data_IF_972124124064
#
_entry.id   IF_972124124064
#
_cell.length_a   1.000
_cell.length_b   1.000
_cell.length_c   1.000
_cell.angle_alpha   90.00
_cell.angle_beta   90.00
_cell.angle_gamma   90.00
#
_symmetry.space_group_name_H-M   'P 1'
#
loop_
_entity.id
_entity.type
_entity.pdbx_description
1 polymer ?
#
# COMPACT_ATOMS: atom_id res chain seq x y z
N UNK A 1 -5.25 -8.92 30.94
CA UNK A 1 -4.50 -9.00 29.67
C UNK A 1 -4.88 -8.03 28.90
N UNK A 2 -4.60 -6.64 28.89
CA UNK A 2 -4.92 -5.34 28.17
C UNK A 2 -3.94 -4.62 27.95
N UNK A 3 -2.86 -4.53 26.97
CA UNK A 3 -1.70 -3.78 26.80
C UNK A 3 -1.36 -4.02 25.37
N UNK A 4 -2.58 -3.56 24.14
CA UNK A 4 -2.24 -3.68 22.99
C UNK A 4 -3.08 -2.88 21.82
N UNK A 5 -4.22 -2.26 22.27
CA UNK A 5 -5.41 -1.91 21.81
C UNK A 5 -5.27 -0.87 20.91
N UNK A 6 -4.45 0.63 21.36
CA UNK A 6 -4.36 1.79 20.55
C UNK A 6 -3.65 1.57 19.32
N UNK A 7 -2.67 0.89 18.29
CA UNK A 7 -2.61 1.42 17.06
C UNK A 7 -3.62 0.58 16.67
N UNK A 8 -4.01 -0.94 16.88
CA UNK A 8 -5.08 -1.80 16.29
C UNK A 8 -6.10 -1.03 15.83
N UNK A 9 -6.55 -0.07 17.14
CA UNK A 9 -7.54 0.64 16.82
C UNK A 9 -7.98 1.97 15.64
N UNK A 10 -6.68 2.47 15.97
CA UNK A 10 -6.42 3.32 14.51
C UNK A 10 -6.50 2.56 13.58
N UNK A 11 -5.71 1.88 12.98
CA UNK A 11 -5.73 1.13 12.13
C UNK A 11 -6.98 0.55 11.59
N UNK A 12 -7.94 0.13 12.42
CA UNK A 12 -9.19 0.06 12.36
C UNK A 12 -10.18 0.74 11.61
N UNK A 13 -10.11 1.66 12.61
CA UNK A 13 -10.82 3.05 11.64
C UNK A 13 -10.64 3.70 10.52
N UNK A 14 -9.23 3.14 10.26
CA UNK A 14 -8.52 3.77 8.58
C UNK A 14 -9.52 2.58 7.80
N UNK A 15 -9.12 1.14 8.14
CA UNK A 15 -9.59 0.56 6.62
C UNK A 15 -10.85 0.30 6.62
N UNK A 16 -11.80 0.49 8.20
CA UNK A 16 -13.50 0.91 7.83
C UNK A 16 -13.45 2.05 7.08
N UNK A 17 -13.00 3.55 7.23
CA UNK A 17 -12.98 4.09 6.50
C UNK A 17 -12.80 4.26 4.91
N UNK A 18 -12.07 3.61 4.68
CA UNK A 18 -11.49 3.45 3.10
C UNK A 18 -12.48 2.22 2.31
N UNK A 19 -13.42 1.70 3.35
CA UNK A 19 -14.74 0.60 2.62
C UNK A 19 -15.39 1.55 2.42
N UNK A 20 -15.63 2.74 3.64
CA UNK A 20 -16.86 3.37 3.25
C UNK A 20 -16.93 4.47 1.91
N UNK A 21 -15.25 4.46 1.52
CA UNK A 21 -15.05 5.06 0.39
C UNK A 21 -15.42 4.74 -0.97
N UNK A 22 -15.40 3.42 -1.36
CA UNK A 22 -15.99 2.93 -2.45
C UNK A 22 -17.02 3.14 -3.19
N UNK A 23 -17.97 3.71 -1.91
CA UNK A 23 -19.44 4.17 -2.59
C UNK A 23 -19.40 5.04 -3.39
N UNK A 24 -17.72 5.97 -3.58
CA UNK A 24 -18.05 7.20 -4.38
C UNK A 24 -16.94 6.72 -5.62
N UNK A 25 -17.80 7.35 -6.98
CA UNK A 25 -17.18 6.70 -8.21
C UNK A 25 -15.43 7.39 -8.62
N UNK A 26 -14.35 7.33 -9.45
CA UNK A 26 -13.86 7.49 -10.16
C UNK A 26 -12.30 6.79 -9.18
N UNK A 27 -11.59 8.14 -8.95
CA UNK A 27 -10.26 8.45 -8.46
C UNK A 27 -10.17 8.03 -6.78
N UNK A 28 -11.22 7.97 -6.42
CA UNK A 28 -11.20 8.28 -4.95
C UNK A 28 -11.42 6.65 -4.21
N UNK A 29 -12.39 6.14 -5.31
CA UNK A 29 -12.26 4.14 -4.97
C UNK A 29 -11.46 3.23 -5.45
N UNK A 30 -10.40 4.02 -6.41
CA UNK A 30 -9.07 3.25 -7.01
C UNK A 30 -8.07 3.49 -6.08
N UNK A 31 -8.27 4.92 -5.19
CA UNK A 31 -6.72 4.93 -4.37
C UNK A 31 -7.67 4.47 -2.91
N UNK A 32 -8.65 4.19 -2.30
CA UNK A 32 -9.17 3.57 -1.06
C UNK A 32 -9.12 1.98 -1.37
N UNK A 33 -9.05 1.34 -2.79
CA UNK A 33 -8.80 -0.09 -2.67
C UNK A 33 -7.38 -0.35 -2.77
N UNK A 34 -6.45 0.48 -3.31
CA UNK A 34 -5.50 0.39 -3.41
C UNK A 34 -4.89 0.71 -1.42
N UNK A 35 -5.31 1.38 -1.10
CA UNK A 35 -4.96 1.37 0.27
C UNK A 35 -5.61 -0.12 1.08
N UNK A 36 -6.76 -0.43 0.76
CA UNK A 36 -6.98 -1.98 1.20
C UNK A 36 -6.30 -2.96 1.09
N UNK A 37 -5.73 -2.82 -0.26
CA UNK A 37 -4.37 -3.91 -0.28
C UNK A 37 -3.34 -3.87 0.52
N UNK A 38 -3.11 -2.55 0.86
CA UNK A 38 -1.78 -2.43 1.53
C UNK A 38 -2.39 -3.28 2.77
N UNK A 39 -3.51 -2.80 3.45
CA UNK A 39 -3.98 -3.85 4.93
C UNK A 39 -3.99 -5.18 4.79
N UNK A 40 -4.08 -5.50 3.51
CA UNK A 40 -4.20 -7.27 3.44
C UNK A 40 -3.10 -7.69 3.14
N UNK A 41 -2.00 -7.27 3.41
CA UNK A 41 -0.59 -7.35 3.55
C UNK A 41 0.34 -6.73 4.82
N UNK A 42 -0.45 -6.64 5.80
CA UNK A 42 -0.37 -5.50 7.15
C UNK A 42 0.78 -7.16 7.84
N UNK A 43 1.61 -6.48 8.92
CA UNK A 43 2.24 -7.29 9.65
C UNK A 43 1.54 -7.54 10.97
N UNK A 44 0.11 -7.26 10.71
CA UNK A 44 -0.77 -7.57 11.83
C UNK A 44 -1.69 -8.22 11.22
N UNK A 45 -2.26 -10.00 12.07
CA UNK A 45 -2.68 -10.65 11.16
C UNK A 45 -4.31 -10.40 11.42
N UNK A 46 -4.66 -10.16 12.47
CA UNK A 46 -5.71 -9.72 12.84
C UNK A 46 -6.55 -8.38 11.75
N UNK A 47 -5.57 -7.43 11.74
CA UNK A 47 -5.61 -6.65 10.74
C UNK A 47 -5.97 -7.47 8.86
N UNK A 48 -5.28 -7.97 9.00
CA UNK A 48 -5.52 -8.69 7.99
C UNK A 48 -6.92 -9.26 7.35
N UNK A 49 -7.13 -10.07 8.17
CA UNK A 49 -8.56 -10.92 8.38
C UNK A 49 -9.98 -9.56 8.64
N UNK A 50 -9.52 -8.63 9.55
CA UNK A 50 -10.85 -7.84 9.43
C UNK A 50 -11.09 -7.21 7.83
N UNK A 51 -9.81 -6.73 7.51
CA UNK A 51 -9.77 -6.11 6.37
C UNK A 51 -10.13 -6.96 5.21
N UNK A 52 -9.89 -8.21 5.38
CA UNK A 52 -11.02 -9.28 4.12
C UNK A 52 -12.42 -9.30 4.24
N UNK A 53 -12.41 -9.24 5.56
CA UNK A 53 -13.79 -9.66 5.73
C UNK A 53 -14.75 -7.94 5.33
N UNK A 54 -14.38 -7.04 5.54
CA UNK A 54 -14.64 -5.60 5.47
C UNK A 54 -14.80 -5.25 4.10
N UNK A 55 -13.82 -5.66 3.45
CA UNK A 55 -13.73 -5.63 2.16
C UNK A 55 -14.84 -6.40 1.25
N UNK A 56 -14.89 -7.70 1.84
CA UNK A 56 -16.16 -8.52 0.78
C UNK A 56 -17.45 -8.09 1.23
N UNK A 57 -17.30 -7.40 2.54
CA UNK A 57 -18.81 -7.36 2.74
C UNK A 57 -19.24 -5.52 1.98
N UNK A 58 -18.16 -4.76 1.69
CA UNK A 58 -18.53 -4.02 0.91
C UNK A 58 -18.32 -4.14 -0.63
N UNK A 59 -17.69 -5.07 -1.30
CA UNK A 59 -17.71 -5.82 -2.45
C UNK A 59 -19.59 -6.64 -2.93
N UNK A 60 -20.21 -7.04 -1.75
CA UNK A 60 -20.98 -7.48 -1.82
C UNK A 60 -22.42 -6.45 -1.89
N UNK A 61 -21.88 -5.54 -1.25
CA UNK A 61 -23.00 -4.19 -1.18
C UNK A 61 -23.11 -3.09 -2.54
N UNK A 62 -21.53 -3.35 -2.87
CA UNK A 62 -21.39 -2.07 -3.19
C UNK A 62 -20.77 -3.14 -5.04
N UNK A 63 -21.43 -3.74 -5.75
CA UNK A 63 -20.94 -5.19 -6.95
C UNK A 63 -20.66 -4.10 -8.26
N UNK A 64 -20.75 -2.72 -8.13
CA UNK A 64 -20.43 -2.02 -9.19
C UNK A 64 -18.85 -1.58 -9.16
N UNK A 65 -18.12 -1.80 -8.07
CA UNK A 65 -17.02 -1.13 -7.64
C UNK A 65 -16.04 -1.91 -8.76
N UNK A 66 -16.08 -3.26 -8.98
CA UNK A 66 -15.48 -3.80 -10.09
C UNK A 66 -16.14 -4.66 -11.14
N UNK A 67 -15.34 -4.72 -12.16
CA UNK A 67 -15.74 -5.36 -13.02
C UNK A 67 -16.70 -7.02 -12.54
N UNK A 68 -17.85 -7.02 -13.24
CA UNK A 68 -19.15 -8.45 -12.76
C UNK A 68 -18.11 -9.83 -13.44
N UNK A 69 -17.23 -9.81 -13.94
CA UNK A 69 -16.53 -10.84 -14.65
C UNK A 69 -15.49 -11.26 -13.29
N UNK A 70 -14.99 -10.29 -13.10
CA UNK A 70 -13.68 -10.21 -11.70
C UNK A 70 -14.33 -10.63 -10.08
N UNK A 71 -15.61 -9.94 -9.93
CA UNK A 71 -16.25 -9.76 -8.49
C UNK A 71 -16.37 -11.16 -7.91
N UNK A 72 -16.91 -12.31 -8.56
CA UNK A 72 -16.93 -13.55 -8.26
C UNK A 72 -15.28 -14.23 -7.95
N UNK A 73 -14.84 -13.82 -8.39
CA UNK A 73 -12.83 -14.60 -8.34
C UNK A 73 -12.41 -13.67 -6.89
N UNK A 74 -12.74 -12.41 -6.80
CA UNK A 74 -12.27 -11.32 -5.92
C UNK A 74 -12.84 -11.64 -4.38
N UNK A 75 -14.06 -11.85 -4.56
CA UNK A 75 -14.94 -12.48 -3.34
C UNK A 75 -15.01 -13.98 -2.63
N UNK A 76 -14.37 -15.21 -3.49
CA UNK A 76 -14.22 -16.30 -3.41
C UNK A 76 -12.72 -16.08 -2.82
N UNK A 77 -11.50 -15.56 -3.74
CA UNK A 77 -9.89 -15.30 -3.19
C UNK A 77 -10.21 -14.91 -1.39
N UNK A 78 -11.31 -13.80 -1.48
CA UNK A 78 -11.02 -13.10 -0.22
C UNK A 78 -11.49 -13.71 0.99
N UNK A 79 -12.33 -14.96 0.64
CA UNK A 79 -13.22 -15.50 1.77
C UNK A 79 -12.54 -17.30 2.20
N UNK A 80 -11.93 -17.79 0.90
CA UNK A 80 -10.95 -18.74 1.02
C UNK A 80 -9.88 -18.63 1.01
N UNK A 81 -8.72 -17.51 1.16
CA UNK A 81 -7.86 -17.45 1.33
C UNK A 81 -7.71 -17.01 2.77
N UNK A 82 -6.80 -17.83 3.36
CA UNK A 82 -6.17 -17.94 4.71
C UNK A 82 -5.42 -16.46 5.42
N UNK A 83 -6.22 -15.42 6.14
CA UNK A 83 -5.45 -14.04 6.00
C UNK A 83 -4.90 -14.60 7.73
N UNK A 84 -4.54 -15.52 8.44
CA UNK A 84 -4.45 -15.91 9.90
C UNK A 84 -3.12 -15.84 10.14
N UNK A 85 -2.54 -16.11 11.28
CA UNK A 85 -1.17 -15.41 11.98
C UNK A 85 0.15 -16.09 11.53
N UNK A 86 -0.32 -17.29 10.94
CA UNK A 86 0.48 -18.28 10.09
C UNK A 86 1.23 -18.17 9.27
N UNK A 87 0.69 -17.50 8.44
CA UNK A 87 1.20 -17.07 6.55
C UNK A 87 2.01 -15.98 7.15
N UNK A 88 3.43 -16.03 6.45
CA UNK A 88 4.20 -14.83 5.97
C UNK A 88 3.27 -14.13 5.17
N UNK A 89 4.12 -12.65 5.25
CA UNK A 89 3.44 -11.65 4.40
C UNK A 89 4.40 -11.75 2.94
N UNK A 90 5.04 -12.74 3.03
CA UNK A 90 5.58 -12.86 1.34
C UNK A 90 4.35 -14.10 0.42
N UNK A 91 3.90 -14.82 1.47
CA UNK A 91 3.15 -15.37 0.77
C UNK A 91 1.89 -15.05 0.14
N UNK A 92 1.61 -13.78 0.68
CA UNK A 92 0.59 -12.82 0.68
C UNK A 92 0.51 -11.88 -0.64
N UNK A 93 1.60 -11.84 -1.04
CA UNK A 93 1.92 -10.92 -2.07
C UNK A 93 1.75 -11.15 -3.34
N UNK A 94 1.87 -12.28 -3.79
CA UNK A 94 1.21 -12.43 -5.10
C UNK A 94 -0.48 -12.70 -4.75
N UNK A 95 -1.18 -13.33 -3.58
CA UNK A 95 -2.82 -13.09 -3.28
C UNK A 95 -2.67 -11.91 -4.11
N UNK A 96 -2.44 -10.81 -3.18
CA UNK A 96 -2.67 -9.21 -3.34
C UNK A 96 -2.06 -8.81 -4.83
N UNK A 97 -1.57 -9.50 -5.48
CA UNK A 97 -1.21 -8.83 -6.85
C UNK A 97 -2.19 -9.22 -7.76
N UNK A 98 -2.75 -10.41 -7.76
CA UNK A 98 -3.65 -10.61 -8.39
C UNK A 98 -4.83 -10.28 -8.22
N UNK A 99 -5.44 -10.53 -6.67
CA UNK A 99 -6.41 -9.19 -6.48
C UNK A 99 -6.02 -7.47 -7.07
N UNK A 100 -4.92 -7.47 -7.05
CA UNK A 100 -4.63 -5.23 -7.45
C UNK A 100 -5.09 -5.27 -9.15
N UNK A 101 -4.66 -6.51 -9.73
CA UNK A 101 -5.07 -6.93 -11.21
C UNK A 101 -6.84 -7.23 -11.75
N UNK A 102 -7.44 -8.11 -10.82
CA UNK A 102 -8.83 -8.09 -10.53
C UNK A 102 -9.46 -6.75 -10.59
N UNK A 103 -9.11 -5.97 -9.28
CA UNK A 103 -9.51 -4.76 -9.21
C UNK A 103 -9.36 -3.72 -9.99
N UNK A 104 -8.83 -3.62 -10.79
CA UNK A 104 -7.83 -3.24 -12.06
C UNK A 104 -7.28 -1.93 -11.38
N UNK A 105 -6.42 -1.91 -10.27
CA UNK A 105 -5.53 -0.85 -9.16
C UNK A 105 -3.97 -1.07 -9.72
N UNK A 106 -3.13 -0.01 -9.19
CA UNK A 106 -1.84 0.09 -9.47
C UNK A 106 -1.48 -1.12 -8.23
N UNK A 107 -0.75 -1.89 -8.28
CA UNK A 107 -0.06 -2.89 -7.47
C UNK A 107 0.77 -2.05 -6.47
N UNK A 108 1.08 -1.99 -5.40
CA UNK A 108 1.53 -1.36 -4.51
C UNK A 108 3.15 -1.89 -4.87
N UNK A 109 4.33 -1.16 -5.13
CA UNK A 109 5.53 -1.07 -5.22
C UNK A 109 6.26 -0.58 -4.23
N UNK A 110 7.22 -1.80 -3.53
CA UNK A 110 7.90 -0.99 -2.05
C UNK A 110 9.35 -0.12 -2.72
N UNK A 111 8.75 0.90 -2.47
CA UNK A 111 10.07 1.67 -2.79
C UNK A 111 11.03 1.57 -1.75
N UNK A 112 12.16 0.95 -2.64
CA UNK A 112 13.61 1.07 -1.89
C UNK A 112 13.80 2.38 -1.83
N UNK A 113 13.84 3.32 -0.65
CA UNK A 113 14.70 4.23 -0.13
C UNK A 113 16.18 4.41 -0.86
N UNK A 114 15.58 5.40 -1.67
CA UNK A 114 16.68 5.73 -2.34
C UNK A 114 18.14 5.96 -1.00
N UNK A 115 19.13 5.12 -1.74
CA UNK A 115 20.81 5.61 -0.96
C UNK A 115 20.98 7.02 -1.25
N UNK A 116 20.94 7.72 -1.10
CA UNK A 116 21.68 9.00 -1.11
C UNK A 116 23.46 8.97 -0.70
N UNK A 117 23.71 8.85 -1.79
CA UNK A 117 25.13 8.22 -2.05
C UNK A 117 25.69 9.15 -1.68
N UNK A 118 26.14 9.50 -0.89
CA UNK A 118 27.34 11.16 -0.57
C UNK A 118 28.18 11.37 -1.80
N UNK A 119 28.03 12.68 -2.13
CA UNK A 119 29.02 13.12 -3.21
C UNK A 119 30.67 12.63 -2.66
N UNK A 120 31.45 11.91 -3.52
CA UNK A 120 33.08 11.50 -3.19
C UNK A 120 33.88 12.91 -3.12
N UNK A 121 34.01 13.33 -2.07
CA UNK A 121 35.13 14.76 -2.02
C UNK A 121 36.24 15.14 -2.58
N UNK A 122 36.45 14.62 -3.23
CA UNK A 122 37.91 14.74 -3.92
C UNK A 122 38.00 15.60 -4.97
N UNK A 123 38.23 17.11 -4.97
CA UNK A 123 38.57 17.78 -6.30
C UNK A 123 39.07 18.74 -5.79
N UNK A 124 40.14 19.12 -5.11
CA UNK A 124 41.19 20.38 -5.16
C UNK A 124 42.17 20.74 -6.34
N UNK A 125 41.09 21.29 -6.90
CA UNK A 125 41.94 21.79 -7.99
C UNK A 125 42.26 23.44 -7.75
N UNK A 126 44.10 23.30 -7.98
CA UNK A 126 44.74 24.06 -7.58
C UNK A 126 44.39 25.30 -8.95
N UNK A 127 43.80 26.38 -8.62
CA UNK A 127 43.41 26.87 -9.63
C UNK A 127 43.92 28.17 -9.39
N UNK A 128 45.41 28.93 -9.94
CA UNK A 128 45.85 30.31 -9.54
C UNK A 128 45.14 31.34 -9.38
N UNK A 129 46.09 31.79 -8.63
CA UNK A 129 45.48 34.02 -8.56
C UNK A 129 45.77 34.27 -9.43
N UNK A 130 44.90 35.09 -9.97
CA UNK A 130 45.13 35.77 -11.51
C UNK A 130 45.77 37.48 -10.44
N UNK A 131 46.98 37.74 -11.01
CA UNK A 131 47.27 38.72 -10.82
C UNK A 131 47.19 39.74 -12.36
N UNK A 132 46.47 40.31 -12.12
CA UNK A 132 46.25 41.39 -13.34
C UNK A 132 45.79 42.32 -12.12
N UNK A 133 46.82 43.60 -12.23
CA UNK A 133 46.15 44.68 -11.99
C UNK A 133 47.32 46.12 -12.94
N UNK A 134 46.58 46.50 -14.15
CA UNK A 134 47.15 47.37 -14.64
C UNK A 134 47.42 48.73 -14.25
N UNK A 135 48.32 49.64 -14.05
CA UNK A 135 48.70 51.18 -14.38
C UNK A 135 47.82 52.27 -13.28
N UNK A 136 48.80 52.81 -12.56
CA UNK A 136 48.91 54.20 -12.60
C UNK A 136 50.48 54.45 -12.11
#
# INVERSE_FOLDING_TARGET
MFVETSAEDHLRVSYTRYCGLLQFEGEVRKKALQQLTMFLCHKYPRVRKATANKLYEALVTYDEIVPEDSLDEITTTLSEFTWDDEIEVESIRPVRNNLCDLMNVPRPVLKKRPVVQAPDGRGLRGGNCVEARPRT
#
